data_IF_931131451636
#
_entry.id   IF_931131451636
#
_cell.length_a   1.000
_cell.length_b   1.000
_cell.length_c   1.000
_cell.angle_alpha   90.00
_cell.angle_beta   90.00
_cell.angle_gamma   90.00
#
_symmetry.space_group_name_H-M   'P 1'
#
loop_
_entity.id
_entity.type
_entity.pdbx_description
1 polymer ?
#
# COMPACT_ATOMS: atom_id res chain seq x y z
N UNK A 1 -7.69 31.40 20.44
CA UNK A 1 -7.66 29.96 20.39
C UNK A 1 -6.28 29.80 20.39
N UNK A 2 -5.25 31.13 20.70
CA UNK A 2 -3.78 31.05 20.91
C UNK A 2 -3.12 30.38 22.08
N UNK A 3 -3.79 30.43 23.14
CA UNK A 3 -3.15 29.95 24.25
C UNK A 3 -3.28 28.16 24.00
N UNK A 4 -4.43 27.60 23.70
CA UNK A 4 -4.28 26.03 23.23
C UNK A 4 -3.22 25.86 22.44
N UNK A 5 -3.20 26.14 21.65
CA UNK A 5 -1.75 25.84 20.65
C UNK A 5 -0.35 25.74 21.77
N UNK A 6 -0.59 26.78 22.55
CA UNK A 6 1.42 26.66 23.34
C UNK A 6 1.02 25.25 24.72
N UNK A 7 0.23 24.90 24.77
CA UNK A 7 -0.03 23.64 26.24
C UNK A 7 -0.75 22.37 25.45
N UNK A 8 -0.69 22.57 24.29
CA UNK A 8 -1.07 21.25 23.44
C UNK A 8 -0.05 21.51 21.91
N UNK A 9 0.73 21.80 22.18
CA UNK A 9 1.71 21.69 20.46
C UNK A 9 1.44 20.18 19.83
N UNK A 10 1.11 20.98 18.16
CA UNK A 10 1.25 19.68 17.46
C UNK A 10 2.71 19.34 17.10
N UNK A 11 2.96 17.73 17.60
CA UNK A 11 3.98 17.40 17.15
C UNK A 11 4.51 16.72 16.30
N UNK A 12 5.09 16.61 15.63
CA UNK A 12 5.61 15.80 14.25
C UNK A 12 5.74 14.79 14.54
N UNK A 13 4.81 13.12 13.74
CA UNK A 13 4.93 12.13 13.62
C UNK A 13 6.31 11.70 13.31
N UNK A 14 7.15 12.31 12.59
CA UNK A 14 8.25 11.53 12.74
C UNK A 14 9.56 12.37 13.80
N UNK A 15 9.79 13.53 14.26
CA UNK A 15 10.99 13.86 14.31
C UNK A 15 10.22 14.33 16.16
N UNK A 16 8.99 14.52 16.46
CA UNK A 16 8.01 15.44 17.36
C UNK A 16 8.67 16.59 17.66
N UNK A 17 9.20 17.33 16.46
CA UNK A 17 9.04 18.89 17.23
C UNK A 17 8.25 19.35 16.58
N UNK A 18 7.76 20.78 17.60
CA UNK A 18 6.29 21.52 17.72
C UNK A 18 6.41 21.95 16.26
N UNK A 19 4.80 22.39 16.33
CA UNK A 19 4.10 23.39 15.05
C UNK A 19 3.32 22.75 14.00
N UNK A 20 3.88 21.23 13.51
CA UNK A 20 3.11 20.79 12.55
C UNK A 20 2.96 18.79 12.57
N UNK A 21 1.84 18.35 11.95
CA UNK A 21 2.32 16.93 12.06
C UNK A 21 3.31 15.93 11.11
N UNK A 22 3.55 17.05 10.44
CA UNK A 22 4.39 16.48 9.15
C UNK A 22 5.48 17.73 8.70
N UNK A 23 6.56 18.19 9.26
CA UNK A 23 7.58 19.00 9.22
C UNK A 23 8.21 19.00 7.82
N UNK A 24 8.64 19.74 7.12
CA UNK A 24 9.31 19.82 5.90
C UNK A 24 10.38 19.04 5.85
N UNK A 25 11.57 18.82 7.17
CA UNK A 25 12.56 18.12 7.26
C UNK A 25 11.99 16.61 7.42
N UNK A 26 10.78 16.47 7.86
CA UNK A 26 10.87 14.87 7.85
C UNK A 26 10.06 14.48 6.30
N UNK A 27 9.53 15.07 5.94
CA UNK A 27 8.99 14.79 4.47
C UNK A 27 9.89 15.04 3.59
N UNK A 28 11.03 15.35 3.27
CA UNK A 28 12.05 15.29 2.58
C UNK A 28 12.82 14.09 2.89
N UNK A 29 12.40 13.51 3.92
CA UNK A 29 13.47 12.09 4.75
C UNK A 29 12.30 10.63 4.24
N UNK A 30 11.18 11.34 3.66
CA UNK A 30 9.60 9.88 2.93
C UNK A 30 10.45 9.85 1.68
N UNK A 31 11.33 8.76 1.97
CA UNK A 31 11.85 8.25 0.64
C UNK A 31 10.35 7.58 -0.09
N UNK A 32 9.63 8.13 -1.49
CA UNK A 32 8.80 7.48 -2.25
C UNK A 32 9.55 6.63 -3.64
N UNK A 33 9.58 5.28 -3.08
CA UNK A 33 10.20 4.38 -4.53
C UNK A 33 9.68 4.92 -5.34
N UNK A 34 10.84 4.96 -6.80
CA UNK A 34 10.29 4.90 -7.65
C UNK A 34 9.64 3.87 -8.52
N UNK A 35 9.11 3.44 -9.74
CA UNK A 35 8.50 2.58 -10.33
C UNK A 35 10.16 2.25 -11.50
N UNK A 36 11.06 3.24 -11.68
CA UNK A 36 11.88 2.91 -12.73
C UNK A 36 13.25 2.00 -12.45
N UNK A 37 13.33 1.31 -13.39
CA UNK A 37 14.16 -0.19 -13.33
C UNK A 37 13.42 -1.49 -12.03
N UNK A 38 12.33 -1.14 -11.89
CA UNK A 38 11.50 -2.37 -11.23
C UNK A 38 10.65 -2.95 -11.96
N UNK A 39 10.06 -4.33 -11.90
CA UNK A 39 9.50 -4.98 -12.57
C UNK A 39 8.03 -4.57 -12.41
N UNK A 40 7.34 -4.65 -13.51
CA UNK A 40 5.55 -4.11 -12.87
C UNK A 40 5.14 -5.22 -12.48
N UNK A 41 5.42 -6.73 -12.33
CA UNK A 41 4.48 -7.42 -11.77
C UNK A 41 5.06 -8.21 -10.30
N UNK A 42 5.94 -8.01 -9.88
CA UNK A 42 6.58 -8.34 -8.45
C UNK A 42 7.19 -6.97 -7.82
N UNK A 43 7.56 -5.82 -8.26
CA UNK A 43 8.01 -4.80 -8.13
C UNK A 43 9.71 -4.82 -7.71
N UNK A 44 10.53 -5.91 -7.84
CA UNK A 44 12.07 -6.17 -7.22
C UNK A 44 12.58 -5.42 -8.92
N UNK A 45 14.10 -4.68 -8.67
CA UNK A 45 15.23 -4.45 -9.63
C UNK A 45 14.99 -5.37 -10.86
N UNK A 46 15.12 -4.91 -11.90
CA UNK A 46 15.41 -5.46 -13.03
C UNK A 46 16.38 -5.61 -13.17
N UNK A 47 16.82 -6.87 -14.00
CA UNK A 47 18.35 -7.38 -14.08
C UNK A 47 18.90 -6.43 -15.56
N UNK A 48 19.75 -6.13 -16.22
CA UNK A 48 20.29 -5.30 -16.86
C UNK A 48 19.98 -5.67 -18.54
N UNK A 49 19.70 -7.31 -18.54
CA UNK A 49 19.09 -7.46 -20.00
C UNK A 49 17.52 -8.00 -19.99
N UNK A 50 16.77 -7.10 -18.42
CA UNK A 50 15.06 -7.10 -18.59
C UNK A 50 14.75 -5.46 -18.06
N UNK A 51 13.94 -5.16 -19.47
CA UNK A 51 12.91 -3.83 -19.76
C UNK A 51 11.78 -3.63 -18.55
N UNK A 52 10.84 -4.44 -18.78
CA UNK A 52 9.62 -4.10 -17.81
C UNK A 52 9.00 -4.90 -17.01
N UNK A 53 9.55 -6.31 -17.56
CA UNK A 53 8.89 -7.57 -16.60
C UNK A 53 10.90 -8.55 -16.26
N UNK A 54 10.27 -9.31 -15.14
CA UNK A 54 11.73 -9.89 -14.70
C UNK A 54 11.83 -10.85 -15.31
N UNK A 55 12.45 -11.79 -15.80
CA UNK A 55 12.92 -13.10 -15.68
C UNK A 55 11.81 -14.40 -14.57
N UNK A 56 11.59 -14.24 -13.67
CA UNK A 56 10.52 -14.88 -12.89
C UNK A 56 9.23 -14.53 -12.41
N UNK A 57 8.61 -13.63 -13.48
CA UNK A 57 7.07 -12.97 -13.46
C UNK A 57 6.91 -14.04 -15.37
N UNK A 58 5.44 -14.08 -15.19
CA UNK A 58 4.79 -14.82 -16.71
C UNK A 58 4.50 -13.59 -16.87
N UNK A 59 4.55 -13.38 -18.07
CA UNK A 59 4.67 -12.06 -19.27
C UNK A 59 2.85 -11.68 -19.25
N UNK A 60 1.83 -13.46 -19.08
CA UNK A 60 0.44 -13.35 -19.44
C UNK A 60 0.18 -12.86 -17.56
N UNK A 61 0.52 -12.71 -16.72
CA UNK A 61 -0.06 -12.64 -15.41
C UNK A 61 -0.80 -10.93 -15.95
N UNK A 62 -1.87 -10.87 -15.02
CA UNK A 62 -2.53 -9.54 -15.50
C UNK A 62 -2.22 -8.83 -14.38
N UNK A 63 -1.46 -9.35 -13.29
CA UNK A 63 -0.97 -8.36 -12.11
C UNK A 63 0.38 -7.00 -12.06
N UNK A 64 -0.42 -5.88 -11.46
CA UNK A 64 1.01 -5.25 -11.11
C UNK A 64 0.91 -4.79 -9.81
N UNK A 65 1.74 -4.78 -9.14
CA UNK A 65 2.50 -4.63 -7.82
C UNK A 65 3.19 -3.49 -7.86
N UNK A 66 2.74 -2.37 -6.44
CA UNK A 66 3.87 -1.32 -6.50
C UNK A 66 4.11 -1.83 -4.45
N UNK A 67 5.35 -0.79 -4.48
CA UNK A 67 5.68 -0.35 -2.84
C UNK A 67 6.19 1.27 -2.89
N UNK A 68 5.09 1.84 -2.13
CA UNK A 68 4.68 3.46 -2.07
C UNK A 68 6.31 3.92 -1.53
N UNK A 69 6.75 3.47 -0.24
CA UNK A 69 8.20 3.90 0.72
C UNK A 69 9.20 2.81 1.28
N UNK A 70 10.10 3.53 1.37
CA UNK A 70 10.86 2.72 2.14
C UNK A 70 10.87 2.52 3.51
N UNK A 71 10.88 1.32 4.81
CA UNK A 71 10.43 1.00 5.71
C UNK A 71 11.42 2.25 6.35
N UNK A 72 11.86 3.48 6.49
CA UNK A 72 12.54 4.27 7.31
C UNK A 72 11.68 4.36 8.29
N UNK A 73 12.29 4.53 9.90
CA UNK A 73 12.03 4.80 10.69
C UNK A 73 11.13 6.40 10.70
N UNK A 74 11.47 6.97 10.09
CA UNK A 74 10.48 7.92 9.39
C UNK A 74 8.76 7.39 9.48
N UNK A 75 8.80 7.12 8.15
CA UNK A 75 7.79 6.17 7.38
C UNK A 75 6.90 5.46 8.71
N UNK A 76 7.69 4.15 8.97
CA UNK A 76 6.94 3.25 10.30
C UNK A 76 6.36 4.04 11.41
N UNK A 77 7.24 5.51 11.68
CA UNK A 77 6.74 6.53 12.91
C UNK A 77 5.29 6.56 12.72
N UNK A 78 5.03 7.37 10.93
CA UNK A 78 3.61 7.87 10.82
C UNK A 78 3.19 6.88 10.87
N UNK A 79 3.17 5.52 10.65
CA UNK A 79 2.48 4.57 10.28
C UNK A 79 2.07 3.79 11.27
N UNK A 80 2.66 4.50 12.16
CA UNK A 80 2.26 3.68 13.78
C UNK A 80 0.61 4.14 13.85
N UNK A 81 1.39 5.91 13.46
CA UNK A 81 0.35 6.69 14.30
C UNK A 81 -1.33 6.54 13.36
N UNK A 82 -0.77 6.33 11.77
CA UNK A 82 -1.97 6.39 11.59
C UNK A 82 -2.84 4.71 11.93
N UNK A 83 -2.07 3.40 12.54
CA UNK A 83 -2.25 2.62 13.40
C UNK A 83 -3.53 3.13 14.38
N UNK A 84 -3.00 3.77 14.84
CA UNK A 84 -3.75 4.78 16.15
C UNK A 84 -4.58 5.28 15.46
N UNK A 85 -5.42 5.16 14.49
CA UNK A 85 -6.25 6.14 14.13
C UNK A 85 -6.05 7.81 14.10
N UNK A 86 -4.92 8.45 14.18
CA UNK A 86 -4.43 9.59 13.93
C UNK A 86 -4.88 10.18 12.38
N UNK A 87 -5.75 11.21 12.41
CA UNK A 87 -6.75 11.34 10.94
C UNK A 87 -5.35 11.88 10.10
N UNK A 88 -4.52 12.90 10.42
CA UNK A 88 -3.24 13.21 10.02
C UNK A 88 -2.18 12.42 9.03
N UNK A 89 -2.20 11.27 9.74
CA UNK A 89 -1.85 9.92 9.52
C UNK A 89 -1.95 9.28 7.99
N UNK A 90 -3.21 8.85 9.08
CA UNK A 90 -4.45 8.32 7.91
C UNK A 90 -4.24 8.77 6.32
N UNK A 91 -4.33 10.24 6.65
CA UNK A 91 -4.28 11.52 5.29
C UNK A 91 -3.33 11.45 4.57
N UNK A 92 -2.21 11.12 4.88
CA UNK A 92 -1.07 10.75 4.72
C UNK A 92 -0.75 9.90 3.80
N UNK A 93 -1.28 8.38 4.10
CA UNK A 93 -1.22 7.15 3.50
C UNK A 93 -2.44 6.93 2.51
N UNK A 94 -3.23 7.56 2.70
CA UNK A 94 -4.93 7.50 1.82
C UNK A 94 -4.55 8.12 0.54
N UNK A 95 -4.28 9.24 0.85
CA UNK A 95 -3.89 10.15 -0.40
C UNK A 95 -2.58 9.80 -1.66
N UNK A 96 -1.72 8.80 -1.04
CA UNK A 96 -0.34 8.26 -1.72
C UNK A 96 -0.88 6.97 -2.21
N UNK A 97 -1.71 6.41 -1.71
CA UNK A 97 -2.55 5.41 -2.68
C UNK A 97 -3.12 5.54 -3.61
N UNK A 98 -4.41 6.64 -3.02
CA UNK A 98 -5.27 7.32 -4.38
C UNK A 98 -4.76 7.83 -5.55
N UNK A 99 -3.35 8.22 -5.16
CA UNK A 99 -2.59 9.03 -6.43
C UNK A 99 -2.47 8.15 -7.05
N UNK A 100 -1.99 6.64 -6.40
CA UNK A 100 -1.18 5.32 -7.51
C UNK A 100 -2.75 4.99 -7.87
N UNK A 101 -3.78 4.71 -7.46
CA UNK A 101 -4.70 4.51 -8.08
C UNK A 101 -5.16 5.10 -8.85
N UNK A 102 -5.62 6.61 -8.98
CA UNK A 102 -5.07 7.23 -10.36
C UNK A 102 -4.62 6.89 -11.50
N UNK A 103 -3.35 6.46 -11.12
CA UNK A 103 -2.11 6.10 -12.42
C UNK A 103 -2.54 4.64 -13.12
N UNK A 104 -3.41 4.13 -12.39
CA UNK A 104 -3.77 2.87 -13.53
C UNK A 104 -4.75 2.71 -14.41
N UNK A 105 -4.50 2.05 -15.67
CA UNK A 105 -5.46 1.99 -16.60
C UNK A 105 -6.75 1.63 -16.97
N UNK A 106 -6.64 0.96 -15.55
CA UNK A 106 -8.23 0.28 -15.04
C UNK A 106 -8.72 0.61 -13.55
N UNK A 107 -9.46 1.82 -13.20
CA UNK A 107 -9.80 1.75 -12.05
C UNK A 107 -10.54 0.51 -11.10
N UNK A 108 -9.87 0.09 -10.17
CA UNK A 108 -10.40 -1.06 -9.09
C UNK A 108 -11.75 -0.71 -8.75
N UNK A 109 -12.64 -2.13 -8.87
CA UNK A 109 -14.05 -2.22 -7.86
C UNK A 109 -13.89 -1.88 -6.74
N UNK A 110 -12.84 -2.75 -6.15
CA UNK A 110 -12.74 -2.85 -4.70
C UNK A 110 -11.38 -3.33 -4.22
N UNK A 111 -10.84 -2.77 -3.03
CA UNK A 111 -10.13 -2.95 -2.37
C UNK A 111 -10.03 -4.53 -0.95
N UNK A 112 -9.20 -5.53 -1.30
CA UNK A 112 -8.88 -6.68 -0.55
C UNK A 112 -8.00 -6.14 0.29
N UNK A 113 -7.82 -6.57 1.45
CA UNK A 113 -6.72 -6.55 2.24
C UNK A 113 -6.73 -7.90 3.05
N UNK A 114 -5.58 -8.77 3.50
CA UNK A 114 -5.43 -9.30 4.66
C UNK A 114 -5.42 -8.79 5.95
N UNK A 115 -6.41 -9.10 7.19
CA UNK A 115 -6.52 -8.09 8.13
C UNK A 115 -5.57 -8.24 9.34
N UNK A 116 -4.80 -9.23 8.63
CA UNK A 116 -2.98 -9.08 9.70
C UNK A 116 -2.02 -8.19 8.91
N UNK A 117 -2.01 -7.74 7.83
CA UNK A 117 -0.94 -7.05 6.91
C UNK A 117 -1.41 -5.51 6.86
N UNK A 118 -2.22 -4.99 7.15
CA UNK A 118 -2.24 -3.50 7.46
C UNK A 118 -3.58 -3.34 8.20
N UNK A 119 -3.39 -2.21 8.75
CA UNK A 119 -4.33 -1.09 9.43
C UNK A 119 -5.65 -1.07 8.75
N UNK A 120 -6.72 -1.42 9.59
CA UNK A 120 -7.85 -1.65 9.17
C UNK A 120 -8.68 -0.08 8.51
N UNK A 121 -7.48 0.69 9.67
CA UNK A 121 -8.50 2.10 9.54
C UNK A 121 -7.51 3.05 8.45
N UNK A 122 -6.76 2.56 8.09
CA UNK A 122 -6.24 3.10 6.70
C UNK A 122 -7.09 2.68 5.21
N UNK A 123 -7.26 1.05 4.91
CA UNK A 123 -8.20 0.66 4.50
C UNK A 123 -9.57 1.56 3.96
N UNK A 124 -9.77 1.46 5.59
CA UNK A 124 -10.99 1.94 5.35
C UNK A 124 -11.07 3.47 4.80
N UNK A 125 -9.82 4.69 5.17
CA UNK A 125 -9.59 5.62 4.72
C UNK A 125 -9.80 6.06 3.11
N UNK A 126 -8.64 5.06 2.62
CA UNK A 126 -8.82 4.69 1.40
C UNK A 126 -10.09 4.61 0.84
N UNK A 127 -10.66 3.85 1.27
CA UNK A 127 -11.85 3.17 0.27
C UNK A 127 -12.95 4.21 0.50
N UNK A 128 -13.29 4.84 1.84
CA UNK A 128 -14.13 6.15 1.64
C UNK A 128 -13.53 7.03 0.51
N UNK A 129 -12.34 7.72 0.49
CA UNK A 129 -11.82 8.54 -0.75
C UNK A 129 -12.37 7.83 -1.98
N UNK A 130 -12.16 6.89 -2.22
CA UNK A 130 -11.89 6.14 -3.78
C UNK A 130 -13.35 5.76 -3.73
N UNK A 131 -14.73 5.56 -3.00
CA UNK A 131 -16.10 5.49 -3.33
C UNK A 131 -15.82 3.72 -3.37
N UNK A 132 -14.70 2.93 -2.94
CA UNK A 132 -14.53 1.51 -3.55
C UNK A 132 -14.61 0.39 -2.02
N UNK A 133 -15.90 -0.69 -2.67
CA UNK A 133 -15.74 -1.88 -1.49
C UNK A 133 -14.96 -2.42 -0.70
N UNK A 134 -15.03 -2.63 0.36
CA UNK A 134 -13.81 -3.59 1.22
C UNK A 134 -14.10 -4.97 1.57
N UNK A 135 -13.11 -5.82 1.60
CA UNK A 135 -13.01 -6.99 1.08
C UNK A 135 -12.15 -7.92 2.17
N UNK A 136 -12.52 -7.90 3.62
CA UNK A 136 -11.26 -8.23 4.48
C UNK A 136 -11.22 -10.15 4.27
N UNK A 137 -10.11 -9.93 3.97
CA UNK A 137 -9.78 -12.02 3.98
C UNK A 137 -8.60 -12.05 4.89
N UNK A 138 -9.36 -13.43 5.75
CA UNK A 138 -8.52 -13.28 6.62
C UNK A 138 -7.30 -14.57 6.73
N UNK A 139 -6.33 -14.62 7.55
CA UNK A 139 -5.14 -15.70 6.85
C UNK A 139 -5.41 -16.93 7.65
N UNK A 140 -6.43 -17.26 8.35
CA UNK A 140 -6.69 -18.40 8.84
C UNK A 140 -7.50 -19.32 7.62
N UNK A 141 -8.69 -18.82 6.86
CA UNK A 141 -9.27 -18.85 6.36
C UNK A 141 -8.54 -19.54 5.11
N UNK A 142 -8.99 -20.74 4.13
CA UNK A 142 -8.24 -20.84 2.77
C UNK A 142 -8.43 -20.03 1.72
N UNK A 143 -7.37 -19.69 1.00
CA UNK A 143 -7.24 -18.40 0.36
C UNK A 143 -7.49 -18.71 -0.67
N UNK A 144 -7.37 -19.86 -1.31
CA UNK A 144 -8.25 -19.86 -2.64
C UNK A 144 -10.19 -19.71 -2.53
N UNK A 145 -10.16 -19.73 -1.81
CA UNK A 145 -11.89 -19.64 -1.55
C UNK A 145 -12.13 -18.47 -1.29
N UNK A 146 -11.39 -17.92 -0.65
CA UNK A 146 -11.65 -16.67 -0.41
C UNK A 146 -11.40 -15.57 -1.62
N UNK A 147 -10.19 -15.66 -2.46
CA UNK A 147 -10.15 -15.24 -4.07
C UNK A 147 -10.78 -15.32 -4.90
N UNK A 148 -11.41 -16.37 -4.75
CA UNK A 148 -12.60 -17.53 -5.75
C UNK A 148 -14.29 -16.50 -5.54
N UNK A 149 -14.54 -15.79 -4.39
CA UNK A 149 -15.73 -15.16 -4.42
C UNK A 149 -15.76 -13.78 -4.42
N UNK A 150 -14.12 -13.33 -4.79
CA UNK A 150 -14.44 -11.88 -5.23
C UNK A 150 -15.07 -11.46 -6.45
N UNK A 151 -15.22 -10.62 -6.65
CA UNK A 151 -15.83 -10.41 -7.87
C UNK A 151 -15.16 -10.17 -9.28
N UNK A 152 -15.42 -11.05 -10.25
CA UNK A 152 -15.16 -11.19 -11.11
C UNK A 152 -15.67 -10.83 -12.32
N UNK A 153 -14.27 -10.04 -13.43
CA UNK A 153 -14.34 -9.36 -14.56
C UNK A 153 -14.26 -7.56 -14.22
N UNK A 154 -13.48 -7.59 -12.82
CA UNK A 154 -13.42 -6.49 -12.51
C UNK A 154 -11.72 -5.87 -11.57
N UNK A 155 -11.26 -5.28 -11.97
CA UNK A 155 -9.81 -5.05 -11.49
C UNK A 155 -9.73 -4.86 -10.03
N UNK A 156 -9.54 -5.98 -9.25
CA UNK A 156 -9.33 -5.64 -7.87
C UNK A 156 -7.75 -5.19 -7.40
N UNK A 157 -8.02 -4.16 -6.66
CA UNK A 157 -6.79 -3.73 -5.62
C UNK A 157 -6.48 -4.68 -4.33
N UNK A 158 -5.40 -5.00 -4.35
CA UNK A 158 -5.11 -5.86 -3.20
C UNK A 158 -4.01 -4.76 -2.36
N UNK A 159 -4.75 -4.45 -0.88
CA UNK A 159 -3.69 -3.46 -0.44
C UNK A 159 -3.04 -4.26 1.04
N UNK A 160 -2.02 -3.92 1.19
CA UNK A 160 -0.99 -4.44 2.57
C UNK A 160 0.01 -3.59 3.06
N UNK A 161 0.80 -3.79 4.25
CA UNK A 161 2.09 -2.55 4.63
C UNK A 161 2.81 -2.68 3.72
N UNK A 162 2.99 -4.15 3.77
CA UNK A 162 4.34 -5.03 2.57
C UNK A 162 4.10 -6.28 2.12
N UNK A 163 4.87 -6.02 0.66
CA UNK A 163 4.92 -7.18 -0.29
C UNK A 163 4.27 -8.47 0.29
N UNK A 164 2.93 -9.06 -0.23
CA UNK A 164 2.29 -9.79 0.02
C UNK A 164 3.33 -11.56 -0.14
N UNK A 165 2.43 -12.41 0.90
CA UNK A 165 3.90 -13.81 0.32
C UNK A 165 3.03 -14.56 -1.05
N UNK A 166 4.65 -14.88 -1.46
CA UNK A 166 4.42 -15.84 -2.32
C UNK A 166 3.20 -16.71 -2.53
N UNK A 167 2.23 -17.21 -1.41
CA UNK A 167 1.14 -17.83 -1.09
C UNK A 167 0.33 -17.32 -1.40
N UNK A 168 0.43 -16.47 -0.99
CA UNK A 168 -1.00 -15.08 -1.16
C UNK A 168 -0.54 -14.73 -2.85
N UNK A 169 0.49 -14.58 -3.53
CA UNK A 169 0.14 -14.06 -4.61
C UNK A 169 0.04 -15.21 -5.75
N UNK A 170 0.02 -16.62 -5.22
CA UNK A 170 -0.09 -17.32 -6.37
C UNK A 170 -1.45 -17.60 -6.35
N UNK A 171 -2.19 -17.98 -4.42
CA UNK A 171 -3.33 -18.04 -4.59
C UNK A 171 -4.11 -17.14 -5.45
N UNK A 172 -3.71 -15.21 -5.51
CA UNK A 172 -4.27 -14.52 -6.09
C UNK A 172 -4.58 -14.73 -7.69
N UNK A 173 -3.16 -14.34 -8.26
CA UNK A 173 -2.87 -15.39 -9.58
C UNK A 173 -3.43 -16.11 -9.89
N UNK A 174 -3.73 -17.54 -9.45
CA UNK A 174 -4.23 -18.62 -9.52
C UNK A 174 -5.44 -18.71 -9.65
N UNK A 175 -6.14 -18.11 -8.83
CA UNK A 175 -7.70 -17.62 -8.13
C UNK A 175 -8.50 -16.86 -9.07
N UNK A 176 -7.59 -15.50 -9.56
CA UNK A 176 -8.43 -14.65 -10.11
C UNK A 176 -8.41 -14.51 -11.32
N UNK A 177 -9.65 -14.19 -11.84
CA UNK A 177 -9.88 -14.35 -13.37
C UNK A 177 -10.08 -12.96 -13.66
N UNK A 178 -9.45 -11.73 -13.09
CA UNK A 178 -10.01 -10.58 -12.82
C UNK A 178 -8.27 -9.74 -13.15
N UNK A 179 -7.98 -8.22 -13.72
CA UNK A 179 -6.90 -7.59 -13.12
C UNK A 179 -6.94 -7.60 -11.88
N UNK A 180 -5.60 -7.55 -11.47
CA UNK A 180 -4.90 -7.63 -9.91
C UNK A 180 -3.91 -6.41 -10.18
N UNK A 181 -3.90 -5.43 -8.90
CA UNK A 181 -3.36 -4.79 -8.73
C UNK A 181 -2.99 -4.74 -7.17
N UNK A 182 -1.41 -5.01 -6.76
CA UNK A 182 -1.07 -4.69 -5.43
C UNK A 182 -0.30 -3.41 -4.85
N UNK A 183 -0.87 -3.30 -3.91
CA UNK A 183 -0.23 -2.02 -3.70
C UNK A 183 0.37 -2.31 -2.22
N UNK A 184 1.85 -1.99 -1.59
CA UNK A 184 2.13 -2.49 -0.18
C UNK A 184 2.41 -0.72 -0.14
N UNK A 185 2.19 -0.12 1.28
CA UNK A 185 3.14 0.85 1.79
C UNK A 185 4.78 0.54 1.92
N UNK A 186 5.14 -0.50 2.15
CA UNK A 186 6.89 -0.41 2.46
C UNK A 186 7.12 -1.48 1.15
N UNK A 187 8.43 -1.18 1.02
CA UNK A 187 9.04 -2.15 0.48
C UNK A 187 9.38 -3.53 1.36
N UNK A 188 9.85 -4.42 1.06
CA UNK A 188 10.17 -5.46 1.18
C UNK A 188 11.65 -4.87 2.08
N UNK A 189 11.90 -5.56 2.95
CA UNK A 189 13.23 -5.35 3.59
C UNK A 189 14.22 -6.47 3.05
N UNK A 190 14.11 -7.60 2.48
CA UNK A 190 15.02 -8.13 2.30
C UNK A 190 15.51 -7.97 0.40
N UNK A 191 14.67 -6.92 -0.28
CA UNK A 191 15.21 -6.21 -1.57
C UNK A 191 15.90 -5.10 -1.57
N UNK A 192 16.65 -4.96 -0.63
CA UNK A 192 17.41 -4.03 -0.06
C UNK A 192 19.17 -4.85 -0.14
#
# INVERSE_FOLDING_TARGET
MVLFSLLFPKLCYGCQAPGAYFCSNCLEKLLVEDREGRCLHCFRYLGSSETRLCSQCSPSSQLQAFSLYLPSQMALSVYARACEGKRPALQFFSKSIAFELASLDETPSCIAYITSTISREIVVEVAKLEKLLRIPLWPWLPKKRQIEKLPKGECICFLSAYPLSQKWMQAIVGGSASPVVSISLFLSQNDQ
#
